data_IF_280243251912
#
_entry.id   IF_280243251912
#
_cell.length_a   1.000
_cell.length_b   1.000
_cell.length_c   1.000
_cell.angle_alpha   90.00
_cell.angle_beta   90.00
_cell.angle_gamma   90.00
#
_symmetry.space_group_name_H-M   'P 1'
#
loop_
_entity.id
_entity.type
_entity.pdbx_description
1 polymer ?
#
# COMPACT_ATOMS: atom_id res chain seq x y z
N UNK A 1 20.98 -3.92 14.87
CA UNK A 1 21.48 -4.89 13.39
C UNK A 1 21.03 -4.05 12.43
N UNK A 2 22.18 -3.17 11.38
CA UNK A 2 21.55 -2.67 10.42
C UNK A 2 21.74 -3.28 8.98
N UNK A 3 20.77 -3.61 8.28
CA UNK A 3 20.51 -4.41 7.05
C UNK A 3 20.68 -2.88 5.61
N UNK A 4 21.84 -3.26 5.59
CA UNK A 4 22.18 -2.96 4.26
C UNK A 4 21.87 -3.26 2.95
N UNK A 5 20.95 -3.16 2.74
CA UNK A 5 20.27 -3.96 0.78
C UNK A 5 20.85 -3.08 -0.04
N UNK A 6 22.29 -2.75 -0.33
CA UNK A 6 22.97 -2.46 -1.79
C UNK A 6 22.31 -3.42 -3.18
N UNK A 7 21.09 -2.86 -3.21
CA UNK A 7 20.57 -3.48 -4.39
C UNK A 7 21.05 -2.85 -5.81
N UNK A 8 21.77 -3.48 -6.78
CA UNK A 8 22.31 -3.55 -7.76
C UNK A 8 21.61 -3.45 -8.61
N UNK A 9 20.98 -2.17 -9.49
CA UNK A 9 20.14 -2.48 -10.67
C UNK A 9 19.20 -0.96 -10.54
N UNK A 10 19.23 0.08 -11.69
CA UNK A 10 18.85 1.10 -11.56
C UNK A 10 17.28 1.61 -11.58
N UNK A 11 16.27 0.60 -11.18
CA UNK A 11 15.16 1.35 -11.11
C UNK A 11 14.25 -0.08 -9.98
N UNK A 12 14.75 -0.40 -9.37
CA UNK A 12 14.11 -1.38 -8.15
C UNK A 12 13.72 0.44 -7.24
N UNK A 13 12.11 1.06 -7.26
CA UNK A 13 11.55 1.80 -5.99
C UNK A 13 11.80 0.39 -5.18
N UNK A 14 12.67 0.54 -4.02
CA UNK A 14 12.55 -0.24 -3.12
C UNK A 14 11.72 0.25 -1.56
N UNK A 15 10.49 -0.77 -1.87
CA UNK A 15 9.80 -0.78 -0.84
C UNK A 15 9.70 -1.95 -0.31
N UNK A 16 10.36 -2.67 0.11
CA UNK A 16 10.44 -4.13 0.75
C UNK A 16 9.22 -3.77 2.23
N UNK A 17 8.89 -4.96 2.16
CA UNK A 17 8.26 -5.54 2.97
C UNK A 17 8.32 -6.87 3.81
N UNK A 18 8.80 -6.81 5.12
CA UNK A 18 8.88 -7.47 5.87
C UNK A 18 7.80 -8.46 6.43
N UNK A 19 7.59 -9.48 6.50
CA UNK A 19 6.80 -10.36 6.82
C UNK A 19 6.41 -10.53 8.36
N UNK A 20 5.59 -10.19 9.36
CA UNK A 20 5.10 -10.45 10.23
C UNK A 20 5.37 -11.80 11.03
N UNK A 21 5.46 -12.67 10.32
CA UNK A 21 5.67 -14.02 11.33
C UNK A 21 6.74 -14.65 11.03
N UNK A 22 7.56 -14.61 9.44
CA UNK A 22 8.40 -15.07 8.57
C UNK A 22 9.71 -14.42 9.14
N UNK A 23 9.59 -13.05 9.15
CA UNK A 23 11.33 -12.19 8.94
C UNK A 23 11.13 -12.68 7.40
N UNK A 24 10.73 -12.73 6.34
CA UNK A 24 10.80 -13.04 4.91
C UNK A 24 10.58 -11.49 4.76
N UNK A 25 11.46 -11.30 3.28
CA UNK A 25 11.32 -9.90 3.01
C UNK A 25 11.02 -9.89 1.55
N UNK A 26 9.97 -9.05 1.33
CA UNK A 26 9.21 -9.12 -0.10
C UNK A 26 9.39 -7.77 -1.29
N UNK A 27 9.69 -7.87 -2.31
CA UNK A 27 9.66 -6.60 -3.00
C UNK A 27 8.77 -7.03 -4.57
N UNK A 28 8.35 -6.01 -4.97
CA UNK A 28 7.83 -5.82 -5.98
C UNK A 28 8.21 -5.31 -7.21
N UNK A 29 8.97 -5.64 -8.50
CA UNK A 29 9.63 -5.20 -9.34
C UNK A 29 8.28 -4.48 -10.10
N UNK A 30 8.78 -2.84 -10.97
CA UNK A 30 7.78 -2.13 -11.32
C UNK A 30 7.68 -2.36 -12.59
N UNK A 31 8.41 -2.99 -13.52
CA UNK A 31 8.57 -3.18 -14.64
C UNK A 31 7.61 -4.18 -15.18
N UNK A 32 7.54 -5.36 -14.63
CA UNK A 32 6.88 -6.99 -15.15
C UNK A 32 5.76 -7.22 -14.15
N UNK A 33 5.41 -6.25 -13.08
CA UNK A 33 4.75 -6.34 -11.83
C UNK A 33 5.61 -7.75 -10.83
N UNK A 34 6.54 -8.57 -11.22
CA UNK A 34 7.08 -9.67 -10.35
C UNK A 34 7.37 -9.56 -8.91
N UNK A 35 6.82 -10.42 -7.76
CA UNK A 35 6.79 -10.24 -6.74
C UNK A 35 7.96 -11.45 -6.81
N UNK A 36 9.04 -10.74 -5.24
CA UNK A 36 10.60 -10.86 -5.59
C UNK A 36 10.68 -11.14 -3.75
N UNK A 37 11.51 -12.06 -3.51
CA UNK A 37 11.51 -12.70 -1.77
C UNK A 37 13.22 -12.50 -1.84
N UNK A 38 13.46 -12.04 -1.26
CA UNK A 38 15.21 -12.09 -0.11
C UNK A 38 15.08 -13.44 0.47
N UNK A 39 16.68 -13.90 -0.60
CA UNK A 39 17.32 -14.82 -0.01
C UNK A 39 17.76 -15.17 0.57
N UNK A 40 18.47 -14.81 1.59
CA UNK A 40 19.79 -14.67 2.69
C UNK A 40 21.13 -15.22 2.17
N UNK A 41 21.04 -16.51 1.65
CA UNK A 41 22.50 -17.48 1.24
C UNK A 41 22.97 -16.94 -0.22
N UNK A 42 22.13 -16.40 -0.79
CA UNK A 42 22.23 -15.88 -2.38
C UNK A 42 22.51 -14.37 -1.58
N UNK A 43 22.35 -13.64 -1.00
CA UNK A 43 22.22 -11.74 -1.07
C UNK A 43 21.42 -11.19 -1.87
N UNK A 44 20.41 -12.26 -2.48
CA UNK A 44 19.97 -11.77 -3.32
C UNK A 44 18.18 -11.29 -3.42
N UNK A 45 17.70 -10.57 -4.39
CA UNK A 45 16.23 -10.90 -4.32
C UNK A 45 15.95 -12.00 -5.76
N UNK A 46 14.72 -12.97 -5.86
CA UNK A 46 14.43 -14.24 -6.11
C UNK A 46 13.48 -14.08 -6.31
N UNK A 47 12.99 -14.03 -7.82
CA UNK A 47 11.61 -14.08 -8.13
C UNK A 47 11.11 -15.01 -7.51
N UNK A 48 9.93 -14.62 -7.41
CA UNK A 48 9.14 -15.99 -6.77
C UNK A 48 7.81 -16.80 -7.70
N UNK A 49 8.32 -16.41 -8.89
CA UNK A 49 7.61 -16.84 -9.87
C UNK A 49 5.59 -16.43 -9.79
N UNK A 50 5.47 -15.34 -9.29
CA UNK A 50 4.07 -14.84 -9.44
C UNK A 50 3.76 -13.04 -9.53
N UNK A 51 3.07 -12.80 -10.43
CA UNK A 51 2.92 -11.49 -11.09
C UNK A 51 1.11 -11.29 -10.92
N UNK A 52 1.39 -9.77 -10.64
CA UNK A 52 -0.08 -9.26 -10.28
C UNK A 52 -0.89 -9.59 -11.53
N UNK A 53 -2.15 -9.36 -11.38
CA UNK A 53 -3.26 -9.23 -12.62
C UNK A 53 -3.13 -8.02 -13.07
N UNK A 54 -3.81 -8.23 -14.22
CA UNK A 54 -4.50 -7.07 -14.91
C UNK A 54 -5.76 -6.88 -14.98
N UNK A 55 -6.26 -5.72 -15.13
CA UNK A 55 -8.12 -5.97 -15.14
C UNK A 55 -8.96 -6.98 -15.49
N UNK A 56 -8.24 -7.82 -16.81
CA UNK A 56 -8.48 -9.06 -17.33
C UNK A 56 -8.02 -10.27 -17.13
N UNK A 57 -7.27 -10.28 -15.98
CA UNK A 57 -6.84 -11.31 -15.05
C UNK A 57 -5.68 -11.74 -15.47
N UNK A 58 -5.17 -11.09 -16.63
CA UNK A 58 -3.21 -11.68 -16.94
C UNK A 58 -2.72 -10.56 -16.55
N UNK A 59 -1.36 -11.08 -16.42
CA UNK A 59 -0.21 -10.82 -16.41
C UNK A 59 -0.01 -9.30 -16.59
N UNK A 60 0.12 -8.76 -15.43
CA UNK A 60 -0.02 -6.94 -15.29
C UNK A 60 1.72 -6.66 -15.92
N UNK A 61 1.65 -5.35 -16.46
CA UNK A 61 2.87 -4.76 -16.92
C UNK A 61 2.75 -3.33 -16.42
N UNK A 62 4.16 -3.10 -16.18
CA UNK A 62 4.13 -1.14 -15.54
C UNK A 62 3.24 -1.04 -14.44
N UNK A 63 3.19 -2.06 -13.74
CA UNK A 63 2.89 -1.62 -12.38
C UNK A 63 4.02 -1.11 -11.34
N UNK A 64 3.22 0.10 -10.63
CA UNK A 64 4.21 0.89 -9.89
C UNK A 64 3.51 1.10 -8.27
N UNK A 65 3.94 -0.47 -7.56
CA UNK A 65 3.92 -0.62 -6.11
C UNK A 65 4.38 0.09 -5.43
N UNK A 66 3.76 0.75 -4.35
CA UNK A 66 4.13 1.75 -3.41
C UNK A 66 3.79 1.18 -1.89
N UNK A 67 3.44 -0.16 -1.78
CA UNK A 67 3.47 -0.57 -0.48
C UNK A 67 3.07 -1.73 -0.80
N UNK A 68 3.68 -2.96 0.00
CA UNK A 68 3.55 -4.46 0.21
C UNK A 68 2.74 -4.39 1.92
N UNK A 69 1.87 -4.90 2.37
CA UNK A 69 1.46 -4.82 3.50
C UNK A 69 0.11 -6.14 3.77
N UNK A 70 1.31 -7.00 5.00
CA UNK A 70 0.59 -7.74 5.04
C UNK A 70 -0.04 -7.63 6.71
N UNK A 71 -1.48 -9.13 6.59
CA UNK A 71 -2.07 -8.31 7.88
C UNK A 71 -1.06 -9.03 9.11
N UNK A 72 -1.81 -9.13 10.03
CA UNK A 72 -1.04 -9.28 11.57
C UNK A 72 -0.88 -10.56 11.75
N UNK A 73 -1.19 -11.47 10.95
CA UNK A 73 -1.37 -13.06 10.95
C UNK A 73 -0.35 -13.59 10.04
N UNK A 74 0.02 -12.86 8.94
CA UNK A 74 0.83 -12.97 8.12
C UNK A 74 -0.03 -13.93 6.63
N UNK A 75 -1.05 -13.78 6.98
CA UNK A 75 -1.78 -14.76 5.67
C UNK A 75 -2.78 -14.23 4.43
N UNK A 76 -2.64 -12.77 4.52
CA UNK A 76 -2.88 -11.74 3.67
C UNK A 76 -2.72 -11.04 3.23
N UNK A 77 -2.09 -10.47 2.00
CA UNK A 77 -1.33 -9.60 1.48
C UNK A 77 -2.01 -8.55 0.91
N UNK A 78 -1.75 -7.07 0.64
CA UNK A 78 -2.10 -6.21 0.06
C UNK A 78 -1.10 -5.25 -0.60
N UNK A 79 -1.20 -5.13 -1.36
CA UNK A 79 -0.47 -4.07 -2.40
C UNK A 79 -0.93 -2.98 -3.52
N UNK A 80 -0.38 -1.67 -3.04
CA UNK A 80 -1.07 -0.56 -3.45
C UNK A 80 -0.22 -0.20 -4.83
N UNK A 81 -1.08 0.33 -5.69
CA UNK A 81 -0.77 0.52 -7.10
C UNK A 81 -1.18 1.82 -7.09
N UNK A 82 -0.21 2.58 -7.25
CA UNK A 82 0.18 4.03 -7.43
C UNK A 82 -0.60 4.58 -9.48
N UNK A 83 0.03 3.82 -9.94
CA UNK A 83 -0.10 4.39 -11.55
C UNK A 83 -1.57 3.49 -12.35
N UNK A 84 -1.87 2.58 -11.51
CA UNK A 84 -2.77 1.51 -11.42
C UNK A 84 -3.93 1.61 -11.10
N UNK A 85 -4.28 3.03 -9.91
CA UNK A 85 -4.88 3.46 -9.05
C UNK A 85 -5.75 2.45 -8.50
N UNK A 86 -5.65 1.67 -8.18
CA UNK A 86 -5.90 0.02 -7.41
C UNK A 86 -5.30 -0.55 -6.39
N UNK A 87 -5.65 -1.24 -5.18
CA UNK A 87 -5.53 -2.20 -4.13
C UNK A 87 -5.55 -3.41 -4.44
N UNK A 88 -4.34 -4.25 -4.54
CA UNK A 88 -4.81 -5.72 -4.57
C UNK A 88 -4.78 -6.42 -3.29
N UNK A 89 -5.64 -7.44 -3.36
CA UNK A 89 -4.86 -8.79 -2.25
C UNK A 89 -4.88 -9.79 -2.74
N UNK A 90 -4.59 -10.48 -1.70
CA UNK A 90 -4.32 -12.11 -2.17
C UNK A 90 -3.53 -13.09 -1.17
N UNK A 91 -3.65 -14.09 -0.71
CA UNK A 91 -2.86 -15.05 -0.37
C UNK A 91 -1.61 -15.53 -0.06
N UNK A 92 -1.13 -15.61 1.59
CA UNK A 92 0.25 -15.82 1.17
C UNK A 92 0.61 -17.15 2.32
N UNK A 93 0.54 -18.64 1.47
CA UNK A 93 0.88 -20.03 2.76
C UNK A 93 2.62 -19.61 2.86
N UNK A 94 2.44 -19.52 4.34
CA UNK A 94 3.45 -20.09 4.90
C UNK A 94 4.39 -20.78 4.81
N UNK A 95 3.40 -22.22 4.93
CA UNK A 95 4.15 -23.22 5.08
C UNK A 95 4.84 -23.38 3.95
N UNK A 96 4.39 -22.98 2.64
CA UNK A 96 5.06 -23.17 1.25
C UNK A 96 5.85 -21.82 0.56
N UNK A 97 6.01 -20.74 1.28
CA UNK A 97 6.46 -19.58 0.83
C UNK A 97 5.77 -19.47 -0.65
N UNK A 98 4.53 -19.33 -1.02
CA UNK A 98 3.20 -19.01 -1.68
C UNK A 98 2.59 -18.20 -1.51
N UNK A 99 2.41 -17.18 -2.95
CA UNK A 99 1.21 -16.56 -2.91
C UNK A 99 0.21 -16.98 -4.16
N UNK A 100 -1.19 -16.99 -3.95
CA UNK A 100 -2.13 -17.20 -4.47
C UNK A 100 -3.66 -16.46 -4.29
N UNK A 101 -4.37 -16.37 -4.80
CA UNK A 101 -5.49 -15.52 -4.84
C UNK A 101 -5.53 -13.93 -5.24
N UNK A 102 -4.49 -13.66 -5.70
CA UNK A 102 -4.05 -12.52 -6.24
C UNK A 102 -5.10 -11.88 -7.03
N UNK A 103 -5.53 -10.57 -6.67
CA UNK A 103 -6.59 -9.79 -7.61
C UNK A 103 -7.25 -8.86 -7.38
N UNK A 104 -6.96 -7.72 -7.92
CA UNK A 104 -7.72 -6.47 -7.86
C UNK A 104 -8.67 -5.95 -6.71
N UNK A 105 -8.95 -5.82 -5.60
CA UNK A 105 -9.62 -5.88 -4.36
C UNK A 105 -10.69 -4.71 -4.18
N UNK A 106 -9.40 -3.10 -4.30
CA UNK A 106 -10.69 -1.87 -4.24
C UNK A 106 -9.56 -1.07 -5.40
N UNK A 107 -10.69 -0.45 -6.14
CA UNK A 107 -10.13 0.72 -7.33
C UNK A 107 -10.54 -0.17 -8.61
N UNK A 108 -10.55 0.97 -9.25
CA UNK A 108 -10.83 0.51 -10.67
C UNK A 108 -9.73 0.76 -12.13
N UNK A 109 -9.43 -0.49 -12.42
CA UNK A 109 -7.50 -0.51 -13.07
C UNK A 109 -7.43 0.62 -14.13
N UNK A 110 -6.63 1.12 -13.73
CA UNK A 110 -6.43 2.55 -14.85
C UNK A 110 -7.48 3.51 -14.77
N UNK A 111 -8.25 3.71 -13.89
CA UNK A 111 -9.19 5.12 -13.42
C UNK A 111 -8.76 5.77 -12.59
N UNK A 112 -8.47 7.38 -12.91
CA UNK A 112 -8.22 8.06 -12.01
C UNK A 112 -9.63 8.56 -11.08
N UNK A 113 -9.50 8.44 -9.86
CA UNK A 113 -10.09 9.95 -9.16
C UNK A 113 -10.49 9.35 -7.66
N UNK A 114 -11.58 9.94 -6.91
CA UNK A 114 -12.32 9.30 -5.66
C UNK A 114 -13.57 9.44 -6.02
N UNK A 115 -13.70 8.01 -5.52
CA UNK A 115 -15.27 7.83 -5.22
C UNK A 115 -15.15 6.65 -3.64
N UNK A 116 -16.15 7.14 -2.93
CA UNK A 116 -16.14 5.87 -1.81
C UNK A 116 -17.11 5.13 -2.17
N UNK A 117 -16.84 3.30 -2.25
CA UNK A 117 -17.64 2.39 -2.29
C UNK A 117 -17.27 1.45 -2.28
N UNK A 118 -18.01 0.41 -2.33
CA UNK A 118 -17.15 -0.88 -2.67
C UNK A 118 -16.52 -1.86 -3.83
N UNK A 119 -15.62 -1.98 -3.15
CA UNK A 119 -14.21 -2.92 -4.08
C UNK A 119 -14.27 -1.98 -5.63
N UNK A 120 -14.86 -2.51 -6.53
CA UNK A 120 -15.01 -1.90 -7.53
C UNK A 120 -15.67 -1.20 -8.13
N UNK A 121 -16.66 -0.81 -7.23
CA UNK A 121 -17.00 0.60 -7.25
C UNK A 121 -16.49 1.53 -7.00
N UNK A 122 -15.64 1.76 -6.21
CA UNK A 122 -14.26 2.56 -5.52
C UNK A 122 -13.99 2.81 -6.37
N UNK A 123 -13.44 4.78 -6.38
CA UNK A 123 -12.27 5.23 -7.20
C UNK A 123 -11.05 5.69 -6.28
N UNK A 124 -9.81 5.81 -6.30
CA UNK A 124 -8.25 5.70 -6.01
C UNK A 124 -7.78 6.50 -7.31
N UNK A 125 -6.79 7.54 -6.37
CA UNK A 125 -5.85 8.32 -7.55
C UNK A 125 -4.30 8.06 -6.78
N UNK A 126 -3.35 7.45 -7.02
CA UNK A 126 -2.10 7.50 -6.46
C UNK A 126 -2.11 6.84 -5.22
N UNK A 127 -2.92 5.46 -4.90
CA UNK A 127 -2.85 4.98 -3.59
C UNK A 127 -1.30 5.03 -3.27
N UNK A 128 -0.72 5.06 -1.89
CA UNK A 128 0.32 4.81 -1.93
C UNK A 128 1.05 4.29 -0.91
N UNK A 129 1.35 4.39 0.64
CA UNK A 129 1.65 3.81 1.79
C UNK A 129 0.44 3.51 2.58
N UNK A 130 0.11 1.88 2.76
CA UNK A 130 -0.66 1.66 3.67
C UNK A 130 -0.41 1.45 4.80
N UNK A 131 -1.22 1.39 6.12
CA UNK A 131 -1.59 0.56 7.53
C UNK A 131 -2.23 -0.05 7.87
N UNK A 132 -2.67 -0.64 8.66
CA UNK A 132 -3.34 -1.60 9.73
C UNK A 132 -4.11 -0.91 11.11
N UNK A 133 -4.62 -1.18 10.95
CA UNK A 133 -5.21 -0.87 13.05
C UNK A 133 -5.72 -2.03 12.79
N UNK A 134 -6.08 -2.09 14.42
CA UNK A 134 -6.33 -2.91 15.54
C UNK A 134 -7.37 -4.10 14.68
N UNK A 135 -8.21 -3.65 14.14
CA UNK A 135 -9.52 -4.05 13.77
C UNK A 135 -9.12 -4.69 12.01
N UNK A 136 -8.39 -4.71 11.43
CA UNK A 136 -7.77 -5.20 10.36
C UNK A 136 -8.26 -4.07 9.18
N UNK A 137 -8.64 -2.77 9.63
CA UNK A 137 -9.01 -1.60 8.77
C UNK A 137 -7.64 -0.94 8.24
N UNK A 138 -7.52 -1.04 6.49
CA UNK A 138 -6.41 -0.67 5.89
C UNK A 138 -6.55 1.29 5.69
N UNK A 139 -5.63 1.87 6.21
CA UNK A 139 -5.24 2.85 5.93
C UNK A 139 -4.78 3.41 4.78
N UNK A 140 -4.81 4.35 3.77
CA UNK A 140 -4.42 4.70 2.65
C UNK A 140 -4.04 6.02 1.75
N UNK A 141 -2.83 6.71 2.11
CA UNK A 141 -2.15 7.62 1.78
C UNK A 141 -2.63 7.70 -0.20
N UNK A 142 -4.34 8.83 -0.24
CA UNK A 142 -4.66 9.04 -1.78
C UNK A 142 -4.16 9.98 -2.45
N UNK A 143 -2.53 10.27 -2.46
CA UNK A 143 -1.45 11.28 -2.64
C UNK A 143 -2.27 12.46 -3.95
N UNK A 144 -3.28 12.12 -5.05
CA UNK A 144 -3.59 13.10 -5.80
C UNK A 144 -4.84 13.08 -5.29
N UNK A 145 -5.27 13.32 -4.54
CA UNK A 145 -6.88 13.49 -3.91
C UNK A 145 -6.26 14.20 -2.79
N UNK A 146 -5.34 14.31 -2.17
CA UNK A 146 -5.11 14.99 -0.63
C UNK A 146 -6.04 14.66 0.35
N UNK A 147 -5.94 13.09 0.44
CA UNK A 147 -6.35 12.34 1.60
C UNK A 147 -5.93 11.46 1.88
N UNK A 148 -6.35 10.69 3.30
CA UNK A 148 -6.16 9.83 3.70
C UNK A 148 -8.09 8.95 3.56
N UNK A 149 -7.73 7.78 2.70
CA UNK A 149 -8.93 6.64 3.15
C UNK A 149 -8.88 5.59 4.21
N UNK A 150 -10.10 5.07 4.17
CA UNK A 150 -9.97 3.98 4.78
C UNK A 150 -10.61 2.71 4.55
N UNK A 151 -10.17 1.18 4.17
CA UNK A 151 -10.92 0.51 4.06
C UNK A 151 -11.25 -0.65 4.89
N UNK A 152 -12.63 -0.77 5.02
CA UNK A 152 -12.74 -2.32 5.77
C UNK A 152 -12.19 -3.40 5.28
N UNK A 153 -12.43 -4.78 5.96
CA UNK A 153 -12.27 -5.78 5.71
C UNK A 153 -12.69 -6.77 4.53
N UNK A 154 -13.61 -5.81 4.33
CA UNK A 154 -15.11 -6.41 3.49
C UNK A 154 -14.48 -5.63 2.47
N UNK A 155 -13.79 -4.40 2.28
CA UNK A 155 -13.57 -3.82 1.04
C UNK A 155 -14.57 -2.50 0.45
N UNK A 156 -15.12 -1.79 1.80
CA UNK A 156 -15.27 -0.59 1.71
C UNK A 156 -14.54 0.55 1.78
N UNK A 157 -14.73 1.13 0.56
CA UNK A 157 -13.71 2.18 0.90
C UNK A 157 -14.93 4.01 0.93
N UNK A 158 -13.79 4.49 1.79
CA UNK A 158 -14.50 5.71 2.79
C UNK A 158 -13.54 6.80 3.15
N UNK A 159 -14.08 8.27 2.40
CA UNK A 159 -12.96 9.74 3.36
C UNK A 159 -12.29 9.68 4.50
N UNK A 160 -11.92 9.11 4.99
CA UNK A 160 -11.08 9.15 6.61
C UNK A 160 -10.71 10.61 6.91
N UNK A 161 -9.67 10.92 6.08
CA UNK A 161 -9.51 12.61 6.21
C UNK A 161 -9.20 13.35 5.06
N UNK A 162 -9.06 14.55 5.55
CA UNK A 162 -8.51 15.35 4.05
C UNK A 162 -9.95 16.04 3.24
N UNK A 163 -10.06 17.32 3.28
CA UNK A 163 -10.83 18.16 2.03
C UNK A 163 -11.17 17.40 0.80
N UNK A 164 -9.92 16.76 -0.09
CA UNK A 164 -9.57 16.76 -1.36
C UNK A 164 -8.62 17.99 -2.13
N UNK A 165 -8.96 18.99 -1.32
CA UNK A 165 -7.94 20.29 -1.82
C UNK A 165 -6.47 20.16 -0.49
N UNK A 166 -5.77 20.49 -2.02
CA UNK A 166 -4.31 21.13 -1.60
C UNK A 166 -4.39 21.77 -0.21
N UNK A 167 -3.42 21.75 0.98
CA UNK A 167 -3.20 23.08 1.70
C UNK A 167 -2.76 21.79 2.82
N UNK A 168 -2.75 23.10 4.00
CA UNK A 168 -1.62 22.91 4.98
C UNK A 168 -2.26 22.85 6.37
N UNK A 169 -3.64 23.12 6.40
CA UNK A 169 -4.66 23.28 7.59
C UNK A 169 -4.38 22.45 8.47
N UNK A 170 -4.92 22.25 9.55
CA UNK A 170 -5.15 21.48 10.75
C UNK A 170 -6.27 21.33 11.13
N UNK A 171 -6.86 20.54 11.93
CA UNK A 171 -7.98 20.57 12.47
C UNK A 171 -8.83 19.50 12.41
N UNK A 172 -10.10 19.51 12.51
CA UNK A 172 -10.63 17.73 12.90
C UNK A 172 -10.48 17.09 11.09
N UNK A 173 -10.99 15.90 11.56
CA UNK A 173 -10.59 14.96 10.65
C UNK A 173 -11.68 15.18 8.84
N UNK A 174 -12.44 16.19 9.30
CA UNK A 174 -13.59 16.61 7.80
C UNK A 174 -13.12 18.09 7.05
N UNK A 175 -12.16 18.87 7.73
CA UNK A 175 -11.27 20.45 7.68
C UNK A 175 -9.79 19.84 7.31
N UNK A 176 -9.33 19.33 7.80
CA UNK A 176 -7.71 18.81 7.60
C UNK A 176 -7.87 18.82 5.91
N UNK A 177 -6.43 19.86 5.83
CA UNK A 177 -5.96 19.50 4.28
C UNK A 177 -4.64 19.22 4.23
N UNK A 178 -4.00 17.97 2.92
CA UNK A 178 -2.82 17.64 3.15
C UNK A 178 -2.38 18.40 1.78
N UNK A 179 -1.25 18.13 1.07
CA UNK A 179 -0.30 18.41 -0.08
C UNK A 179 -0.14 16.84 -0.55
N UNK A 180 -0.19 16.22 -1.32
CA UNK A 180 0.37 14.85 -1.83
C UNK A 180 0.72 13.88 -0.59
N UNK A 181 0.34 13.45 0.43
CA UNK A 181 0.33 12.82 1.35
C UNK A 181 1.11 11.25 0.62
N UNK A 182 2.03 11.06 1.03
CA UNK A 182 2.75 9.44 0.56
C UNK A 182 2.68 8.28 1.63
N UNK A 183 3.32 8.88 2.95
CA UNK A 183 3.83 7.84 4.21
C UNK A 183 2.70 8.18 4.82
N UNK A 184 1.78 6.73 5.90
CA UNK A 184 1.52 6.67 6.80
C UNK A 184 1.72 5.63 7.23
N UNK A 185 1.75 5.54 8.66
CA UNK A 185 1.94 4.60 9.96
C UNK A 185 1.25 4.86 10.82
N UNK A 186 0.85 3.80 11.78
CA UNK A 186 0.38 3.96 13.32
C UNK A 186 1.43 3.96 14.33
N UNK A 187 1.87 4.68 15.00
CA UNK A 187 2.76 4.74 16.23
C UNK A 187 2.01 3.73 17.01
N UNK A 188 2.82 3.34 17.90
CA UNK A 188 2.91 2.58 19.31
C UNK A 188 1.71 2.89 20.33
N UNK A 189 1.94 4.86 20.12
CA UNK A 189 0.27 5.51 21.14
C UNK A 189 -0.64 4.82 20.20
N UNK A 190 -0.81 4.37 18.87
CA UNK A 190 -2.29 4.32 18.19
C UNK A 190 -2.51 5.32 17.39
N UNK A 191 -1.74 6.37 17.80
CA UNK A 191 -2.36 7.94 16.61
C UNK A 191 -1.30 7.61 15.32
N UNK A 192 -2.32 8.19 14.29
CA UNK A 192 -1.87 7.38 12.56
C UNK A 192 -0.71 9.10 12.55
N UNK A 193 0.43 8.44 12.11
CA UNK A 193 1.28 9.10 11.62
C UNK A 193 1.63 9.66 10.34
N UNK A 194 1.51 10.56 9.17
CA UNK A 194 1.05 10.68 8.16
C UNK A 194 2.18 11.79 7.58
N UNK A 195 3.18 11.26 6.55
CA UNK A 195 3.97 12.30 6.19
C UNK A 195 3.47 13.01 4.88
N UNK A 196 3.10 13.94 4.72
CA UNK A 196 2.28 15.24 4.19
C UNK A 196 3.72 16.05 3.12
N UNK A 197 4.15 15.30 1.37
CA UNK A 197 5.22 15.17 1.58
C UNK A 197 5.34 16.59 0.82
N UNK A 198 4.64 16.96 0.38
CA UNK A 198 4.84 18.54 -0.46
C UNK A 198 4.60 19.78 0.32
N UNK A 199 3.76 19.36 1.47
CA UNK A 199 3.88 20.35 2.67
C UNK A 199 5.16 20.18 3.58
N UNK A 200 6.40 19.38 3.02
CA UNK A 200 7.49 18.97 4.07
C UNK A 200 7.37 18.74 5.64
N UNK A 201 6.32 18.10 5.78
CA UNK A 201 5.45 17.94 7.87
C UNK A 201 5.34 16.63 7.96
N UNK A 202 5.15 16.38 9.19
CA UNK A 202 4.97 14.83 9.43
C UNK A 202 3.48 14.96 10.40
N UNK A 203 2.27 14.74 10.29
CA UNK A 203 1.07 15.43 10.66
C UNK A 203 0.60 14.15 11.54
N UNK A 204 0.26 14.41 12.57
CA UNK A 204 -0.29 13.31 13.65
C UNK A 204 -2.23 13.21 13.88
N UNK A 205 -2.54 12.24 13.61
CA UNK A 205 -3.89 11.96 14.12
C UNK A 205 -4.36 11.11 15.17
N UNK A 206 -4.34 12.00 16.77
CA UNK A 206 -4.88 11.20 17.40
C UNK A 206 -5.94 10.32 17.80
N UNK A 207 -6.04 9.62 18.36
CA UNK A 207 -6.78 8.65 18.65
C UNK A 207 -7.59 9.41 19.73
N UNK A 208 -9.03 9.51 20.03
CA UNK A 208 -10.15 10.23 21.51
C UNK A 208 -9.99 9.20 22.01
#
# INVERSE_FOLDING_TARGET
YEIRLSLVGSEMCIRDSVHPVTGEVFSVAHGNAMIYKYDPEQNTMVATGVQLPDAAGKNASKVKIRCILFDKAGTTVYMSSQNKHVIYKGDYDMSKGEFSNLHIWVGQYDTKGFTEGQGNEAKLEEPCQMDLDEEGNIYVAVRKKHRIAKITPDGMLTNYTGTGLSGTTDGTLDKAQFNHPEGLQFGPDGALYISDYWNHKIRKIEKD
#
